data_IF_564136098279
#
_entry.id   IF_564136098279
#
_cell.length_a   1.000
_cell.length_b   1.000
_cell.length_c   1.000
_cell.angle_alpha   90.00
_cell.angle_beta   90.00
_cell.angle_gamma   90.00
#
_symmetry.space_group_name_H-M   'P 1'
#
loop_
_entity.id
_entity.type
_entity.pdbx_description
1 polymer ?
#
# COMPACT_ATOMS: atom_id res chain seq x y z
N UNK A 1 6.88 13.47 2.36
CA UNK A 1 7.12 12.36 1.49
C UNK A 1 6.45 12.36 0.45
N UNK A 2 7.08 10.92 -0.49
CA UNK A 2 6.93 10.89 -1.80
C UNK A 2 7.46 9.56 -2.46
N UNK A 3 6.57 8.89 -3.36
CA UNK A 3 7.39 7.39 -3.60
C UNK A 3 8.48 7.78 -4.49
N UNK A 4 9.17 6.36 -4.66
CA UNK A 4 10.19 6.88 -4.97
C UNK A 4 10.67 5.39 -6.32
N UNK A 5 9.34 5.04 -7.09
CA UNK A 5 9.87 4.24 -7.49
C UNK A 5 10.50 4.09 -9.33
N UNK A 6 11.20 5.38 -9.14
CA UNK A 6 11.95 5.50 -10.23
C UNK A 6 13.19 5.69 -10.23
N UNK A 7 13.85 6.03 -9.26
CA UNK A 7 15.38 5.60 -8.54
C UNK A 7 15.56 4.02 -8.93
N UNK A 8 16.56 4.34 -9.96
CA UNK A 8 17.36 3.40 -10.09
C UNK A 8 17.02 2.29 -11.44
N UNK A 9 15.56 2.94 -11.46
CA UNK A 9 15.16 2.75 -13.31
C UNK A 9 15.18 3.69 -14.10
N UNK A 10 15.74 4.82 -14.20
CA UNK A 10 16.24 5.73 -15.20
C UNK A 10 17.10 5.04 -16.34
N UNK A 11 17.61 4.40 -16.01
CA UNK A 11 18.57 3.48 -16.73
C UNK A 11 19.93 4.27 -16.93
N UNK A 12 20.23 5.30 -16.50
CA UNK A 12 21.37 6.57 -16.35
C UNK A 12 21.28 7.00 -15.15
N UNK A 13 22.46 6.48 -14.60
CA UNK A 13 23.42 7.10 -13.19
C UNK A 13 23.51 8.34 -12.41
N UNK A 14 22.89 9.44 -13.93
CA UNK A 14 23.19 10.69 -13.76
C UNK A 14 21.94 11.55 -13.16
N UNK A 15 20.73 10.60 -14.09
CA UNK A 15 19.11 10.84 -13.41
C UNK A 15 19.14 10.23 -12.08
N UNK A 16 19.61 8.80 -11.43
CA UNK A 16 19.51 8.56 -10.56
C UNK A 16 19.94 9.64 -9.41
N UNK A 17 21.06 10.34 -9.86
CA UNK A 17 22.20 10.93 -8.97
C UNK A 17 21.14 12.20 -8.94
N UNK A 18 20.44 12.38 -9.79
CA UNK A 18 19.90 13.86 -9.76
C UNK A 18 18.64 13.51 -9.06
N UNK A 19 17.78 12.94 -9.69
CA UNK A 19 16.50 12.24 -8.33
C UNK A 19 16.92 12.47 -7.12
N UNK A 20 17.90 12.16 -6.80
CA UNK A 20 18.88 11.87 -4.89
C UNK A 20 18.79 13.31 -4.69
N UNK A 21 19.33 13.77 -4.99
CA UNK A 21 20.00 15.44 -5.11
C UNK A 21 18.61 16.30 -4.92
N UNK A 22 17.38 15.73 -5.51
CA UNK A 22 16.49 17.22 -5.35
C UNK A 22 15.61 16.27 -4.11
N UNK A 23 15.59 14.96 -4.10
CA UNK A 23 14.36 14.33 -2.96
C UNK A 23 15.03 14.30 -1.49
N UNK A 24 16.24 13.89 -1.59
CA UNK A 24 16.63 14.24 0.01
C UNK A 24 16.75 15.46 0.52
N UNK A 25 17.11 16.86 0.09
CA UNK A 25 17.02 17.83 0.78
C UNK A 25 15.28 18.03 1.17
N UNK A 26 14.37 17.49 0.63
CA UNK A 26 13.26 17.85 0.43
C UNK A 26 11.78 17.28 1.71
N UNK A 27 12.42 15.95 1.16
CA UNK A 27 11.36 14.40 1.61
C UNK A 27 12.49 14.06 2.83
N UNK A 28 11.65 13.21 3.86
CA UNK A 28 12.14 12.52 4.69
C UNK A 28 11.71 11.08 4.82
N UNK A 29 10.58 10.69 3.63
CA UNK A 29 9.89 9.37 3.46
C UNK A 29 9.46 9.22 2.58
N UNK A 30 10.07 7.87 2.06
CA UNK A 30 9.14 7.49 0.89
C UNK A 30 8.31 5.75 0.61
N UNK A 31 7.38 5.91 0.22
CA UNK A 31 6.68 4.28 0.26
C UNK A 31 7.63 3.59 -1.05
N UNK A 32 7.79 2.34 -0.76
CA UNK A 32 8.34 0.94 -1.66
C UNK A 32 7.70 0.27 -1.58
N UNK A 33 7.60 0.38 -2.97
CA UNK A 33 6.53 -0.97 -4.35
C UNK A 33 6.90 -2.95 -3.65
N UNK A 34 6.10 -3.01 -3.39
CA UNK A 34 6.58 -4.99 -2.85
C UNK A 34 4.69 -5.41 -3.83
N UNK A 35 4.28 -4.75 -4.73
CA UNK A 35 3.27 -5.18 -5.35
C UNK A 35 3.46 -6.23 -6.15
N UNK A 36 2.24 -7.87 -5.57
CA UNK A 36 2.89 -8.95 -6.01
C UNK A 36 3.39 -9.04 -7.17
N UNK A 37 2.41 -8.45 -8.11
CA UNK A 37 2.33 -9.05 -9.89
C UNK A 37 3.59 -8.17 -10.39
N UNK A 38 4.47 -7.17 -9.54
CA UNK A 38 5.62 -6.83 -10.31
C UNK A 38 6.50 -7.39 -9.05
N UNK A 39 6.37 -7.54 -7.96
CA UNK A 39 7.64 -8.09 -7.26
C UNK A 39 8.21 -9.66 -7.37
N UNK A 40 6.75 -10.12 -7.56
CA UNK A 40 7.31 -11.70 -8.18
C UNK A 40 6.46 -11.67 -9.31
N UNK A 41 6.83 -11.64 -10.94
CA UNK A 41 6.22 -11.06 -12.00
C UNK A 41 6.11 -13.29 -12.34
N UNK A 42 6.82 -13.77 -12.04
CA UNK A 42 6.07 -15.41 -11.95
C UNK A 42 7.05 -16.04 -10.43
N UNK A 43 6.40 -17.46 -10.50
CA UNK A 43 6.69 -17.92 -9.18
C UNK A 43 8.11 -18.05 -8.57
N UNK A 44 8.19 -17.59 -7.42
CA UNK A 44 9.66 -17.65 -6.56
C UNK A 44 10.85 -16.60 -7.57
N UNK A 45 10.66 -15.73 -8.20
CA UNK A 45 11.13 -15.02 -8.95
C UNK A 45 10.80 -13.73 -9.03
N UNK A 46 12.04 -12.93 -7.55
CA UNK A 46 11.81 -11.90 -7.55
C UNK A 46 12.29 -10.84 -7.32
N UNK A 47 11.89 -9.35 -7.84
CA UNK A 47 12.55 -8.07 -8.00
C UNK A 47 12.85 -7.86 -6.58
N UNK A 48 13.52 -8.83 -6.00
CA UNK A 48 14.63 -8.35 -4.44
C UNK A 48 15.48 -7.39 -4.81
N UNK A 49 16.43 -7.65 -6.13
CA UNK A 49 17.96 -6.39 -5.72
C UNK A 49 17.12 -4.82 -6.22
N UNK A 50 16.49 -4.68 -6.99
CA UNK A 50 15.95 -3.49 -7.43
C UNK A 50 15.38 -2.96 -5.71
N UNK A 51 14.08 -3.77 -4.97
CA UNK A 51 13.73 -3.27 -3.80
C UNK A 51 14.78 -3.25 -2.64
N UNK A 52 15.86 -4.01 -2.65
CA UNK A 52 17.43 -3.64 -1.74
C UNK A 52 17.46 -2.32 -2.10
N UNK A 53 17.91 -2.17 -3.16
CA UNK A 53 18.26 -0.90 -3.43
C UNK A 53 17.97 0.28 -3.12
N UNK A 54 16.45 0.34 -2.94
CA UNK A 54 15.37 1.72 -3.02
C UNK A 54 16.31 1.33 -1.35
N UNK A 55 15.95 0.39 -0.45
CA UNK A 55 15.88 0.45 0.54
C UNK A 55 17.42 0.86 1.23
N UNK A 56 18.17 -0.04 0.63
CA UNK A 56 20.29 1.15 1.36
C UNK A 56 19.67 2.26 0.75
N UNK A 57 19.66 3.06 -0.16
CA UNK A 57 19.34 4.60 -0.78
C UNK A 57 18.67 5.14 0.32
N UNK A 58 17.81 4.65 1.08
CA UNK A 58 17.13 4.94 2.18
C UNK A 58 17.24 5.19 3.17
N UNK A 59 17.96 4.37 3.53
CA UNK A 59 19.11 4.01 4.63
C UNK A 59 19.63 5.17 5.22
N UNK A 60 20.83 5.09 3.36
CA UNK A 60 22.13 6.14 3.83
C UNK A 60 21.74 8.01 3.34
N UNK A 61 20.33 8.27 3.40
CA UNK A 61 19.97 9.59 3.54
C UNK A 61 18.85 9.40 4.85
N UNK A 62 18.57 8.56 5.41
CA UNK A 62 17.61 8.85 6.57
C UNK A 62 16.61 8.87 6.75
N UNK A 63 15.97 8.43 5.29
CA UNK A 63 14.82 8.22 5.11
C UNK A 63 14.02 7.13 5.54
N UNK A 64 12.94 7.81 6.11
CA UNK A 64 11.48 6.68 6.57
C UNK A 64 11.28 6.06 5.60
N UNK A 65 10.54 4.58 5.39
CA UNK A 65 10.19 3.93 4.91
C UNK A 65 9.14 3.11 4.94
N UNK A 66 8.48 3.12 4.26
CA UNK A 66 7.37 2.32 4.25
C UNK A 66 6.72 1.29 2.67
N UNK A 67 6.56 0.01 3.56
CA UNK A 67 6.53 -0.99 2.61
C UNK A 67 4.68 -0.87 1.83
N UNK A 68 4.80 -1.19 0.56
CA UNK A 68 3.64 -0.72 0.06
C UNK A 68 3.20 -1.94 -1.48
N UNK A 69 2.23 -2.48 -1.27
CA UNK A 69 1.39 -2.99 -0.05
C UNK A 69 1.69 -4.96 0.43
N UNK A 70 1.31 -5.03 1.32
CA UNK A 70 2.07 -6.77 2.06
C UNK A 70 0.63 -7.48 1.21
N UNK A 71 -0.88 -7.22 1.67
CA UNK A 71 -1.92 -7.28 0.55
C UNK A 71 -2.79 -6.47 -0.10
N UNK A 72 -2.58 -6.80 -1.36
CA UNK A 72 -3.41 -5.66 -2.34
C UNK A 72 -4.22 -6.63 -3.26
N UNK A 73 -6.00 -6.49 -3.76
CA UNK A 73 -6.24 -7.56 -4.73
C UNK A 73 -5.94 -6.92 -6.20
N UNK A 74 -5.81 -5.94 -6.46
CA UNK A 74 -5.18 -5.58 -7.17
C UNK A 74 -3.85 -5.87 -8.24
N UNK A 75 -2.67 -5.98 -7.21
CA UNK A 75 -2.14 -6.55 -7.61
C UNK A 75 -1.43 -8.19 -7.84
N UNK A 76 -3.03 -8.98 -8.00
CA UNK A 76 -2.67 -10.62 -8.60
C UNK A 76 -1.98 -10.65 -9.53
N UNK A 77 -0.84 -11.55 -9.86
CA UNK A 77 -0.18 -12.11 -10.41
C UNK A 77 -0.63 -13.04 -11.63
N UNK A 78 -0.29 -12.75 -12.79
CA UNK A 78 -1.10 -13.66 -13.95
C UNK A 78 -0.93 -14.94 -13.57
N UNK A 79 0.47 -15.76 -13.04
CA UNK A 79 0.27 -16.88 -13.05
C UNK A 79 -0.32 -17.12 -11.38
N UNK A 80 -1.05 -16.68 -10.47
CA UNK A 80 -1.77 -17.23 -9.72
C UNK A 80 -3.22 -16.84 -10.69
N UNK A 81 -4.24 -18.81 -10.36
CA UNK A 81 -4.96 -19.12 -10.94
C UNK A 81 -6.15 -19.33 -10.42
N UNK A 82 -7.16 -19.53 -10.73
CA UNK A 82 -8.30 -20.32 -9.72
C UNK A 82 -8.09 -21.43 -9.46
N UNK A 83 -8.34 -21.85 -8.35
CA UNK A 83 -7.97 -23.49 -7.61
C UNK A 83 -6.85 -23.75 -6.99
N UNK A 84 -5.88 -22.37 -7.10
CA UNK A 84 -4.74 -22.70 -5.96
C UNK A 84 -5.46 -22.25 -4.42
N UNK A 85 -4.67 -22.41 -3.79
CA UNK A 85 -4.45 -22.05 -2.01
C UNK A 85 -4.11 -20.12 -2.06
N UNK A 86 -4.92 -19.55 -2.38
CA UNK A 86 -4.40 -18.14 -2.26
C UNK A 86 -4.06 -17.64 -0.53
N UNK A 87 -4.84 -18.24 0.20
CA UNK A 87 -4.34 -17.93 1.23
C UNK A 87 -2.77 -18.59 1.69
N UNK A 88 -2.68 -19.75 1.18
CA UNK A 88 -1.27 -20.36 1.37
C UNK A 88 -0.38 -19.69 0.48
N UNK A 89 -0.59 -19.38 -0.77
CA UNK A 89 0.21 -18.21 -1.61
C UNK A 89 0.42 -17.16 -0.55
N UNK A 90 -0.09 -16.44 -0.27
CA UNK A 90 0.07 -15.27 0.63
C UNK A 90 1.10 -15.56 2.12
N UNK A 91 0.84 -16.61 3.33
CA UNK A 91 1.58 -16.88 3.91
C UNK A 91 2.99 -17.38 3.65
N UNK A 92 2.98 -17.82 2.49
CA UNK A 92 4.65 -17.74 1.59
C UNK A 92 5.03 -16.69 1.34
N UNK A 93 4.32 -15.60 0.99
CA UNK A 93 4.97 -14.60 0.42
C UNK A 93 4.72 -13.33 1.71
N UNK A 94 4.05 -12.91 2.58
CA UNK A 94 4.24 -12.19 3.87
C UNK A 94 5.60 -12.82 4.48
N UNK A 95 5.84 -13.83 4.39
CA UNK A 95 6.54 -14.49 5.44
C UNK A 95 8.26 -14.36 4.54
N UNK A 96 7.97 -14.44 3.11
CA UNK A 96 9.23 -13.77 2.50
C UNK A 96 9.71 -12.77 2.92
N UNK A 97 8.57 -11.51 2.25
CA UNK A 97 9.23 -10.33 2.33
C UNK A 97 9.46 -9.89 4.03
N UNK A 98 8.56 -10.49 4.72
CA UNK A 98 8.97 -10.34 6.37
C UNK A 98 10.68 -10.62 7.50
N UNK A 99 10.75 -11.80 5.99
CA UNK A 99 12.32 -12.47 6.79
C UNK A 99 13.49 -11.87 6.15
N UNK A 100 12.87 -10.94 4.87
CA UNK A 100 13.97 -10.45 4.02
C UNK A 100 13.93 -9.05 4.45
N UNK A 101 13.24 -8.46 5.16
CA UNK A 101 13.04 -7.36 4.86
C UNK A 101 12.71 -6.64 6.66
N UNK A 102 12.65 -7.25 7.26
CA UNK A 102 12.44 -7.52 9.11
C UNK A 102 13.51 -6.02 9.75
N UNK A 103 12.59 -5.32 10.47
CA UNK A 103 13.10 -4.23 10.60
C UNK A 103 14.21 -3.00 9.87
N UNK A 104 13.77 -3.13 8.52
CA UNK A 104 14.38 -2.40 7.50
C UNK A 104 12.94 -1.66 7.11
N UNK A 105 11.85 -1.38 7.67
CA UNK A 105 10.62 -0.65 7.09
C UNK A 105 10.10 0.07 8.27
N UNK A 106 9.61 1.32 8.08
CA UNK A 106 9.05 2.06 9.76
C UNK A 106 7.96 1.90 9.38
N UNK A 107 7.09 1.40 8.64
CA UNK A 107 5.80 1.27 8.19
C UNK A 107 5.54 0.10 7.41
N UNK A 108 4.52 -0.51 7.28
CA UNK A 108 3.88 -1.55 6.30
C UNK A 108 2.47 -1.32 6.11
N UNK A 109 2.14 -1.37 4.77
CA UNK A 109 0.47 -1.70 4.26
C UNK A 109 0.52 -2.77 4.55
N UNK A 110 -0.52 -3.12 5.48
CA UNK A 110 -0.99 -4.27 5.92
C UNK A 110 -1.83 -4.81 4.69
N UNK A 111 -2.88 -4.19 4.40
CA UNK A 111 -3.98 -4.28 3.51
C UNK A 111 -4.22 -2.81 2.81
N UNK A 112 -4.64 -3.13 1.43
CA UNK A 112 -4.69 -1.80 0.34
C UNK A 112 -6.32 -1.85 -0.66
N UNK A 113 -6.97 -0.61 -0.38
CA UNK A 113 -8.14 -1.24 -0.99
C UNK A 113 -9.39 -2.10 -0.71
N UNK A 114 -9.20 -2.29 0.60
CA UNK A 114 -10.01 -3.39 0.34
C UNK A 114 -11.92 -3.24 0.22
N UNK A 115 -12.08 -1.91 0.88
CA UNK A 115 -13.65 -1.64 0.29
C UNK A 115 -14.12 -1.73 -1.17
N UNK A 116 -13.40 -1.79 -2.23
CA UNK A 116 -13.27 -1.78 -3.88
C UNK A 116 -12.81 -3.34 -4.09
N UNK A 117 -12.40 -4.18 -3.58
CA UNK A 117 -11.89 -5.03 -4.05
C UNK A 117 -12.35 -6.18 -4.83
N UNK A 118 -14.28 -5.71 -5.22
CA UNK A 118 -14.77 -6.47 -5.96
C UNK A 118 -14.21 -5.63 -7.36
N UNK A 119 -13.97 -4.42 -7.49
CA UNK A 119 -13.42 -3.95 -8.92
C UNK A 119 -12.76 -5.16 -9.91
N UNK A 120 -12.34 -5.78 -9.27
CA UNK A 120 -11.09 -6.56 -10.58
C UNK A 120 -11.63 -8.09 -9.76
N UNK A 121 -12.24 -8.74 -10.79
CA UNK A 121 -12.65 -10.17 -10.99
C UNK A 121 -11.26 -10.96 -11.11
N UNK A 122 -10.22 -11.25 -10.28
CA UNK A 122 -9.27 -12.01 -9.87
C UNK A 122 -8.96 -12.97 -8.58
N UNK A 123 -8.97 -14.08 -8.67
CA UNK A 123 -8.57 -15.12 -7.51
C UNK A 123 -8.69 -14.72 -6.21
N UNK A 124 -7.31 -13.18 -6.16
CA UNK A 124 -7.54 -12.95 -5.03
C UNK A 124 -8.67 -11.84 -4.26
N UNK A 125 -9.55 -11.40 -5.12
CA UNK A 125 -10.37 -10.20 -4.88
C UNK A 125 -11.27 -11.54 -4.54
N UNK A 126 -11.78 -12.46 -5.47
CA UNK A 126 -12.96 -13.82 -5.02
C UNK A 126 -12.40 -14.43 -3.30
N UNK A 127 -11.12 -14.46 -3.38
CA UNK A 127 -10.59 -15.09 -1.65
C UNK A 127 -10.66 -14.12 -0.77
N UNK A 128 -10.54 -12.93 -1.02
CA UNK A 128 -10.87 -11.67 -0.06
C UNK A 128 -12.46 -12.03 0.24
N UNK A 129 -13.06 -11.69 -0.82
CA UNK A 129 -14.71 -12.01 -0.38
C UNK A 129 -15.14 -13.15 0.59
N UNK A 130 -14.66 -13.80 0.11
CA UNK A 130 -14.97 -15.26 0.48
C UNK A 130 -14.42 -15.40 2.31
N UNK A 131 -13.52 -15.07 2.10
CA UNK A 131 -12.48 -15.06 3.81
C UNK A 131 -13.14 -14.22 4.50
N UNK A 132 -13.66 -13.01 3.79
CA UNK A 132 -13.85 -12.19 4.73
C UNK A 132 -13.08 -10.88 5.07
N UNK A 133 -12.82 -9.75 4.98
CA UNK A 133 -11.50 -8.30 4.38
C UNK A 133 -11.39 -8.71 5.60
N UNK A 134 -11.70 -8.25 7.23
CA UNK A 134 -11.48 -8.34 8.68
C UNK A 134 -10.78 -9.77 8.56
N UNK A 135 -10.78 -10.93 8.46
CA UNK A 135 -10.29 -12.04 8.64
C UNK A 135 -8.57 -11.81 7.54
N UNK A 136 -9.03 -11.26 6.80
CA UNK A 136 -7.83 -11.39 5.96
C UNK A 136 -6.43 -9.95 6.79
N UNK A 137 -7.31 -8.75 7.04
CA UNK A 137 -6.36 -7.90 8.03
C UNK A 137 -6.02 -8.85 9.37
N UNK A 138 -7.01 -9.61 9.92
CA UNK A 138 -6.33 -10.57 10.85
C UNK A 138 -5.09 -11.26 10.61
N UNK A 139 -5.48 -12.03 9.35
CA UNK A 139 -4.32 -13.29 8.93
C UNK A 139 -3.33 -12.45 8.87
N UNK A 140 -2.94 -11.32 7.99
CA UNK A 140 -1.85 -10.23 7.45
C UNK A 140 -1.06 -9.88 8.51
N UNK A 141 -1.73 -9.67 9.43
CA UNK A 141 -0.95 -9.07 10.65
C UNK A 141 -0.41 -9.96 11.56
N UNK A 142 -0.93 -10.84 11.84
CA UNK A 142 -0.52 -12.51 12.57
C UNK A 142 0.72 -12.46 12.24
N UNK A 143 0.51 -12.90 10.83
CA UNK A 143 2.02 -13.38 10.02
C UNK A 143 3.30 -12.19 10.15
N UNK A 144 2.79 -10.59 9.95
CA UNK A 144 3.78 -10.04 10.30
C UNK A 144 4.62 -10.07 11.66
N UNK A 145 3.61 -9.48 12.89
CA UNK A 145 3.81 -10.21 13.96
C UNK A 145 4.91 -11.04 14.50
N UNK A 146 4.71 -12.09 13.97
CA UNK A 146 5.10 -13.24 14.32
C UNK A 146 6.26 -13.29 13.89
N UNK A 147 7.25 -11.95 12.72
CA UNK A 147 8.41 -11.84 12.76
C UNK A 147 8.98 -10.66 13.28
N UNK A 148 8.05 -9.55 13.28
CA UNK A 148 8.24 -8.51 13.82
C UNK A 148 6.84 -8.27 14.65
N UNK A 149 6.96 -8.21 15.93
CA UNK A 149 5.87 -7.63 16.63
C UNK A 149 5.55 -6.53 16.64
N UNK A 150 6.77 -5.53 16.59
CA UNK A 150 6.51 -4.22 16.85
C UNK A 150 6.46 -3.17 15.45
N UNK A 151 6.27 -4.08 14.24
CA UNK A 151 5.95 -3.63 13.34
C UNK A 151 4.24 -2.38 13.47
N UNK A 152 5.05 -1.38 12.46
CA UNK A 152 3.82 -0.61 12.63
C UNK A 152 2.84 -0.33 11.44
N UNK A 153 1.67 -0.74 11.17
CA UNK A 153 0.88 -1.46 10.48
C UNK A 153 -0.25 -0.29 9.90
N UNK A 154 -0.63 -0.32 8.65
CA UNK A 154 -1.46 0.35 7.99
C UNK A 154 -2.63 -0.03 7.24
N UNK A 155 -3.71 0.80 7.25
CA UNK A 155 -4.84 0.20 6.11
C UNK A 155 -4.81 1.28 5.52
N UNK A 156 -4.73 1.21 4.37
CA UNK A 156 -4.68 2.23 3.10
C UNK A 156 -5.86 1.98 2.27
N UNK A 157 -6.71 3.25 1.57
CA UNK A 157 -7.86 3.21 1.40
C UNK A 157 -8.39 4.37 0.33
N UNK A 158 -8.58 4.46 -0.73
CA UNK A 158 -8.71 5.46 -1.30
C UNK A 158 -10.50 6.25 -1.68
N UNK A 159 -11.43 5.03 -1.67
CA UNK A 159 -12.36 5.24 -1.37
C UNK A 159 -13.57 5.91 0.18
N UNK A 160 -12.27 6.70 0.21
CA UNK A 160 -12.72 7.36 1.73
C UNK A 160 -13.70 7.62 2.11
N UNK A 161 -14.59 8.84 0.88
CA UNK A 161 -15.95 9.70 1.13
C UNK A 161 -17.51 8.52 1.21
N UNK A 162 -17.06 7.24 0.98
CA UNK A 162 -18.29 6.75 1.27
C UNK A 162 -18.88 6.06 2.67
N UNK A 163 -19.95 5.54 2.96
CA UNK A 163 -20.01 5.01 4.59
C UNK A 163 -19.33 3.37 4.47
N UNK A 164 -19.43 2.88 3.47
CA UNK A 164 -18.23 1.32 3.41
C UNK A 164 -16.67 1.26 4.16
N UNK A 165 -16.18 2.46 3.54
CA UNK A 165 -14.87 2.72 4.47
C UNK A 165 -14.96 2.80 5.39
N UNK A 166 -16.10 3.81 6.52
CA UNK A 166 -16.39 4.15 7.72
C UNK A 166 -16.86 2.63 8.48
N UNK A 167 -17.79 2.02 8.02
CA UNK A 167 -18.15 0.67 8.31
C UNK A 167 -16.85 -0.30 8.22
N UNK A 168 -16.12 -0.48 7.11
CA UNK A 168 -14.80 -1.21 7.06
C UNK A 168 -13.98 -0.20 8.64
N UNK A 169 -13.93 0.45 8.47
CA UNK A 169 -12.78 1.00 10.30
C UNK A 169 -13.40 0.47 11.50
N UNK A 170 -14.95 0.33 11.27
CA UNK A 170 -15.65 -0.01 12.58
C UNK A 170 -15.26 -1.48 12.70
N UNK A 171 -15.31 -2.31 11.54
CA UNK A 171 -15.18 -3.89 11.72
C UNK A 171 -13.92 -4.04 11.56
N UNK A 172 -12.69 -3.17 11.29
CA UNK A 172 -11.56 -3.72 11.87
C UNK A 172 -11.10 -3.54 13.21
N UNK A 173 -11.78 -2.20 13.41
CA UNK A 173 -11.70 -1.76 15.13
C UNK A 173 -12.61 -3.14 16.54
N UNK A 174 -13.51 -3.47 15.77
CA UNK A 174 -14.07 -4.37 16.36
C UNK A 174 -13.64 -5.62 16.21
N UNK A 175 -12.98 -5.99 15.11
CA UNK A 175 -12.40 -7.25 14.70
C UNK A 175 -11.27 -7.29 15.51
N UNK A 176 -10.65 -6.14 16.36
CA UNK A 176 -9.63 -6.47 17.28
C UNK A 176 -8.28 -6.54 16.18
N UNK A 177 -8.43 -5.95 14.85
CA UNK A 177 -7.05 -5.77 14.03
C UNK A 177 -6.37 -4.62 14.71
N UNK A 178 -4.81 -4.85 14.90
CA UNK A 178 -3.90 -3.86 15.57
C UNK A 178 -3.22 -3.28 14.75
N UNK A 179 -4.02 -2.48 14.09
CA UNK A 179 -3.68 -1.03 13.01
C UNK A 179 -2.93 -0.06 14.04
N UNK A 180 -1.76 0.60 13.52
CA UNK A 180 -1.01 1.87 14.72
C UNK A 180 -1.41 2.91 13.69
N UNK A 181 -1.60 3.07 12.03
CA UNK A 181 -2.44 4.25 11.38
C UNK A 181 -3.42 3.91 10.27
N UNK A 182 -4.50 4.87 9.98
CA UNK A 182 -5.13 4.30 8.53
C UNK A 182 -4.37 5.69 7.60
N UNK A 183 -4.73 5.21 6.03
CA UNK A 183 -4.42 5.84 5.26
C UNK A 183 -5.59 6.20 4.60
N UNK A 184 -5.39 7.52 4.22
CA UNK A 184 -6.85 8.25 3.77
C UNK A 184 -5.52 8.65 2.39
N UNK A 185 -6.15 7.59 1.05
CA UNK A 185 -5.51 8.02 -0.09
C UNK A 185 -6.54 9.23 -1.06
N UNK A 186 -5.88 10.22 -1.25
CA UNK A 186 -6.48 11.87 -1.50
C UNK A 186 -6.05 11.67 -3.39
N UNK A 187 -6.45 10.73 -3.78
CA UNK A 187 -6.51 11.16 -5.23
C UNK A 187 -7.62 12.08 -5.99
N UNK A 188 -6.72 13.08 -6.09
CA UNK A 188 -8.03 13.84 -6.75
C UNK A 188 -7.89 14.39 -8.66
N UNK A 189 -8.05 12.85 -8.95
CA UNK A 189 -8.11 12.74 -10.55
C UNK A 189 -9.45 13.51 -11.70
N UNK A 190 -10.74 13.54 -10.87
CA UNK A 190 -11.74 14.19 -11.59
C UNK A 190 -11.69 15.80 -11.08
N UNK A 191 -11.94 15.69 -9.56
CA UNK A 191 -12.84 17.02 -8.72
C UNK A 191 -11.51 17.29 -7.64
N UNK A 192 -11.18 18.10 -7.34
CA UNK A 192 -10.49 18.70 -6.31
C UNK A 192 -11.33 18.46 -4.84
N UNK A 193 -10.60 17.89 -4.11
CA UNK A 193 -11.34 18.19 -2.46
C UNK A 193 -11.21 19.29 -1.92
N UNK A 194 -12.49 20.40 -1.34
CA UNK A 194 -12.60 21.33 -0.83
C UNK A 194 -12.02 21.23 0.17
N UNK A 195 -11.26 22.07 1.04
CA UNK A 195 -11.39 22.11 2.37
C UNK A 195 -11.72 21.47 3.28
N UNK A 196 -13.77 21.87 3.17
CA UNK A 196 -14.52 21.71 4.07
C UNK A 196 -14.57 19.80 3.89
N UNK A 197 -15.03 20.12 2.69
CA UNK A 197 -14.35 18.23 2.25
C UNK A 197 -13.48 17.47 3.09
N UNK A 198 -12.04 17.68 2.88
CA UNK A 198 -11.04 17.22 3.30
C UNK A 198 -11.34 17.21 5.12
N UNK A 199 -11.72 18.50 5.70
CA UNK A 199 -11.85 18.08 6.88
C UNK A 199 -12.89 17.40 7.57
N UNK A 200 -13.69 16.86 6.89
CA UNK A 200 -14.92 16.18 7.09
C UNK A 200 -14.64 14.90 7.30
N UNK A 201 -13.93 14.51 5.71
CA UNK A 201 -13.18 12.91 5.92
C UNK A 201 -12.28 12.55 7.13
N UNK A 202 -11.09 13.49 7.36
CA UNK A 202 -10.74 13.50 8.87
C UNK A 202 -11.56 13.59 9.86
N UNK A 203 -12.11 14.31 9.96
CA UNK A 203 -12.74 14.11 11.58
C UNK A 203 -13.63 13.30 11.27
N UNK A 204 -13.96 12.20 10.18
CA UNK A 204 -15.27 11.32 10.51
C UNK A 204 -13.89 10.34 10.86
N UNK A 205 -13.17 9.75 10.01
CA UNK A 205 -12.27 8.99 9.99
C UNK A 205 -11.14 9.02 11.62
N UNK A 206 -11.04 10.25 11.92
CA UNK A 206 -10.57 10.03 13.46
C UNK A 206 -11.24 10.08 14.49
N UNK A 207 -12.76 9.95 14.68
CA UNK A 207 -13.75 9.17 15.43
C UNK A 207 -12.82 7.60 15.80
N UNK A 208 -12.42 6.75 14.71
CA UNK A 208 -12.11 5.67 15.12
C UNK A 208 -10.86 5.65 15.88
N UNK A 209 -9.70 6.69 16.55
CA UNK A 209 -8.82 6.90 17.28
C UNK A 209 -7.53 6.48 16.74
N UNK A 210 -7.21 6.30 15.73
CA UNK A 210 -6.18 6.03 14.66
C UNK A 210 -5.61 7.12 14.49
N UNK A 211 -4.26 7.65 14.26
CA UNK A 211 -3.08 8.41 13.53
C UNK A 211 -4.07 7.97 12.19
N UNK A 212 -4.01 9.77 11.29
CA UNK A 212 -4.52 9.70 9.85
C UNK A 212 -3.26 9.82 9.27
N UNK A 213 -2.51 9.21 8.04
CA UNK A 213 -1.55 9.27 7.10
C UNK A 213 -2.54 9.73 5.42
N UNK A 214 -1.82 10.59 4.53
CA UNK A 214 -2.19 10.41 3.42
C UNK A 214 -0.81 10.01 2.90
N UNK A 215 -1.22 8.73 2.65
CA UNK A 215 0.05 7.98 1.92
C UNK A 215 -0.12 8.03 0.82
N UNK A 216 -1.10 8.79 -0.30
CA UNK A 216 -1.05 8.83 -1.47
C UNK A 216 -1.83 10.37 -2.06
N UNK A 217 -1.50 11.21 -2.23
CA UNK A 217 -1.99 12.59 -2.82
C UNK A 217 -1.75 12.69 -4.55
N UNK A 218 -2.34 12.56 -5.24
CA UNK A 218 -2.25 13.25 -6.84
C UNK A 218 -3.15 14.41 -7.37
N UNK A 219 -3.17 15.21 -7.39
CA UNK A 219 -3.94 16.42 -8.06
C UNK A 219 -2.57 16.44 -9.52
N UNK A 220 -4.43 16.50 -10.40
CA UNK A 220 -4.16 16.79 -11.88
C UNK A 220 -3.83 18.24 -11.89
N UNK A 221 -2.90 18.83 -13.01
CA UNK A 221 -2.83 19.74 -13.18
C UNK A 221 -3.42 20.85 -14.84
N UNK A 222 -4.75 20.38 -14.68
CA UNK A 222 -5.39 20.02 -15.76
C UNK A 222 -6.66 19.24 -16.33
N UNK A 223 -6.92 19.49 -18.19
CA UNK A 223 -7.93 18.78 -17.96
C UNK A 223 -7.22 17.22 -18.56
N UNK A 224 -7.94 15.76 -17.62
CA UNK A 224 -7.92 14.41 -18.54
C UNK A 224 -7.78 14.46 -19.87
N UNK A 225 -6.98 14.66 -20.64
CA UNK A 225 -6.67 14.12 -22.11
C UNK A 225 -6.72 12.14 -22.39
N UNK A 226 -7.66 12.11 -22.60
CA UNK A 226 -8.19 10.26 -23.28
C UNK A 226 -8.98 9.59 -22.39
N UNK A 227 -7.96 8.53 -22.55
CA UNK A 227 -8.78 7.47 -21.38
C UNK A 227 -7.92 7.70 -20.46
N UNK A 228 -8.16 8.37 -19.61
CA UNK A 228 -7.27 8.63 -18.07
C UNK A 228 -8.43 8.55 -16.93
N UNK A 229 -9.02 7.54 -17.49
CA UNK A 229 -10.76 7.33 -16.93
C UNK A 229 -10.28 6.29 -16.23
N UNK A 230 -8.96 5.32 -16.50
CA UNK A 230 -8.79 3.96 -15.78
C UNK A 230 -8.45 4.81 -14.45
N UNK A 231 -7.95 5.65 -14.75
CA UNK A 231 -7.75 6.46 -12.74
C UNK A 231 -9.18 6.73 -11.98
N UNK A 232 -9.48 5.73 -11.11
CA UNK A 232 -10.48 5.85 -10.31
C UNK A 232 -10.82 7.16 -9.98
N UNK A 233 -11.34 7.94 -9.84
CA UNK A 233 -12.15 9.27 -9.66
C UNK A 233 -12.80 8.89 -7.88
#
# INVERSE_FOLDING_TARGET
GAVCYHYGRFGDANKDARFSELFTPLLNYTMMPVHWNWYEPERHQYNEPYVGNLVDWAEQHNIARKMHALIWHECCPEWVTDGMDIKGLYEERINHLMRRYAGRFDFYDLINESTVSDRFDNPVSRWMKQFGQVNVARFGERLVRAIEPDAKLIYGEWNVHGREYLDFLRDLREGGVGLNAIGLQSHMHRDLWTQEETLRVMDEAARFGWPIHFPEISICSGKPVGEMSYLPG
#
